data_IF_320475476399
#
_entry.id   IF_320475476399
#
_cell.length_a   1.000
_cell.length_b   1.000
_cell.length_c   1.000
_cell.angle_alpha   90.00
_cell.angle_beta   90.00
_cell.angle_gamma   90.00
#
_symmetry.space_group_name_H-M   'P 1'
#
loop_
_entity.id
_entity.type
_entity.pdbx_description
1 polymer ?
#
# COMPACT_ATOMS: atom_id res chain seq x y z
N UNK A 1 -3.43 -33.09 -8.73
CA UNK A 1 -3.86 -32.53 -9.73
C UNK A 1 -3.44 -31.20 -9.65
N UNK A 2 -2.66 -30.95 -11.09
CA UNK A 2 -2.51 -29.39 -10.83
C UNK A 2 -3.53 -28.31 -10.75
N UNK A 3 -3.69 -27.74 -10.10
CA UNK A 3 -4.68 -26.21 -10.03
C UNK A 3 -4.24 -25.17 -10.50
N UNK A 4 -4.50 -25.51 -11.79
CA UNK A 4 -4.34 -24.09 -12.94
C UNK A 4 -4.86 -22.67 -12.29
N UNK A 5 -4.48 -21.71 -12.56
CA UNK A 5 -5.04 -20.43 -11.77
C UNK A 5 -6.39 -20.28 -12.32
N UNK A 6 -6.84 -20.72 -13.68
CA UNK A 6 -8.26 -21.19 -14.14
C UNK A 6 -8.92 -22.30 -13.32
N UNK A 7 -9.12 -22.82 -13.10
CA UNK A 7 -9.86 -23.73 -11.87
C UNK A 7 -9.73 -23.17 -10.66
N UNK A 8 -8.80 -22.49 -10.52
CA UNK A 8 -9.19 -21.95 -8.70
C UNK A 8 -10.13 -20.40 -8.90
N UNK A 9 -9.79 -19.79 -10.27
CA UNK A 9 -10.68 -18.93 -10.27
C UNK A 9 -12.40 -19.31 -10.48
N UNK A 10 -12.14 -20.26 -11.10
CA UNK A 10 -14.04 -20.62 -11.56
C UNK A 10 -14.35 -21.42 -10.31
N UNK A 11 -13.69 -21.74 -9.40
CA UNK A 11 -13.97 -22.59 -7.44
C UNK A 11 -14.46 -20.99 -7.18
N UNK A 12 -13.42 -19.89 -6.90
CA UNK A 12 -13.87 -18.45 -6.62
C UNK A 12 -14.98 -18.18 -6.98
N UNK A 13 -15.69 -17.80 -8.26
CA UNK A 13 -16.68 -17.64 -8.52
C UNK A 13 -18.16 -18.29 -8.81
N UNK A 14 -18.13 -19.25 -7.87
CA UNK A 14 -18.88 -20.13 -7.43
C UNK A 14 -19.26 -19.72 -6.16
N UNK A 15 -18.71 -19.06 -5.23
CA UNK A 15 -19.00 -18.81 -3.92
C UNK A 15 -19.89 -17.20 -3.97
N UNK A 16 -20.52 -17.29 -2.72
CA UNK A 16 -21.36 -16.30 -2.31
C UNK A 16 -20.29 -14.78 -2.44
N UNK A 17 -20.62 -13.81 -2.79
CA UNK A 17 -19.94 -12.37 -2.77
C UNK A 17 -18.91 -12.12 -1.79
N UNK A 18 -19.23 -12.01 -0.39
CA UNK A 18 -18.92 -11.79 0.49
C UNK A 18 -17.59 -13.19 0.42
N UNK A 19 -17.64 -14.18 0.31
CA UNK A 19 -16.51 -15.12 0.61
C UNK A 19 -15.42 -15.01 -0.43
N UNK A 20 -16.13 -14.17 -1.91
CA UNK A 20 -15.16 -14.06 -2.95
C UNK A 20 -14.32 -13.15 -2.30
N UNK A 21 -14.97 -11.62 -1.52
CA UNK A 21 -14.15 -10.72 -1.02
C UNK A 21 -13.26 -10.95 -0.40
N UNK A 22 -13.56 -12.04 0.80
CA UNK A 22 -12.69 -12.25 1.78
C UNK A 22 -10.89 -13.40 1.13
N UNK A 23 -11.64 -14.28 -0.14
CA UNK A 23 -10.57 -14.98 -0.72
C UNK A 23 -10.08 -13.95 -1.76
N UNK A 24 -10.35 -12.67 -2.03
CA UNK A 24 -9.41 -11.95 -2.78
C UNK A 24 -8.78 -10.71 -2.11
N UNK A 25 -8.92 -10.60 -0.87
CA UNK A 25 -7.98 -10.25 0.49
C UNK A 25 -6.84 -10.98 1.16
N UNK A 26 -7.19 -12.18 0.58
CA UNK A 26 -6.14 -12.80 1.63
C UNK A 26 -5.28 -13.21 -0.10
N UNK A 27 -5.52 -13.82 -1.03
CA UNK A 27 -4.87 -13.90 -2.00
C UNK A 27 -3.87 -12.29 -2.12
N UNK A 28 -4.78 -11.11 -2.50
CA UNK A 28 -3.84 -10.27 -2.02
C UNK A 28 -2.91 -9.98 -1.04
N UNK A 29 -3.30 -10.35 -0.02
CA UNK A 29 -1.88 -10.31 1.36
C UNK A 29 -1.06 -11.10 0.71
N UNK A 30 -1.30 -12.06 0.43
CA UNK A 30 -0.54 -13.35 -0.17
C UNK A 30 0.47 -12.83 -0.92
N UNK A 31 0.50 -11.49 -1.65
CA UNK A 31 1.09 -11.62 -2.41
C UNK A 31 2.32 -10.40 -1.99
N UNK A 32 1.96 -9.54 -0.71
CA UNK A 32 3.26 -8.99 -0.15
C UNK A 32 3.87 -9.86 0.29
N UNK A 33 4.30 -10.58 -0.34
CA UNK A 33 6.09 -11.13 -0.03
C UNK A 33 7.43 -10.21 0.11
N UNK A 34 7.18 -8.85 -0.20
CA UNK A 34 8.20 -8.02 -0.11
C UNK A 34 7.58 -7.23 0.58
N UNK A 35 7.50 -6.72 1.77
CA UNK A 35 8.21 -6.17 3.14
C UNK A 35 9.51 -6.85 3.27
N UNK A 36 10.40 -6.44 2.85
CA UNK A 36 12.13 -7.24 3.28
C UNK A 36 11.82 -6.30 4.23
N UNK A 37 12.21 -6.77 5.15
CA UNK A 37 12.82 -5.71 6.77
C UNK A 37 13.78 -4.49 6.02
N UNK A 38 14.40 -4.45 5.44
CA UNK A 38 14.79 -3.53 4.31
C UNK A 38 14.02 -2.63 4.25
N UNK A 39 12.56 -2.50 3.53
CA UNK A 39 12.01 -1.60 2.95
C UNK A 39 11.06 -0.72 4.16
N UNK A 40 11.18 -1.02 5.17
CA UNK A 40 10.63 -0.89 6.45
C UNK A 40 11.92 0.22 6.85
N UNK A 41 12.96 -0.23 6.69
CA UNK A 41 14.31 0.40 7.22
C UNK A 41 14.47 1.57 6.75
N UNK A 42 14.39 1.61 5.35
CA UNK A 42 14.65 2.66 4.42
C UNK A 42 13.53 3.23 4.83
N UNK A 43 12.02 3.50 4.59
CA UNK A 43 11.26 4.47 5.27
C UNK A 43 11.40 4.87 6.72
N UNK A 44 12.20 4.25 7.57
CA UNK A 44 12.16 5.06 8.66
C UNK A 44 13.69 5.69 8.63
N UNK A 45 14.60 5.59 7.91
CA UNK A 45 15.63 6.39 7.69
C UNK A 45 15.38 7.74 6.82
N UNK A 46 14.53 7.66 5.97
CA UNK A 46 14.05 8.54 4.93
C UNK A 46 13.12 9.58 5.92
N UNK A 47 12.06 9.04 7.02
CA UNK A 47 11.54 9.86 7.82
C UNK A 47 12.32 10.60 8.92
N UNK A 48 13.33 9.90 9.14
CA UNK A 48 14.07 10.51 10.23
C UNK A 48 14.84 11.86 9.13
N UNK A 49 15.30 11.44 8.25
CA UNK A 49 16.03 12.72 7.49
C UNK A 49 15.15 13.82 7.30
N UNK A 50 13.88 13.09 6.99
CA UNK A 50 12.77 14.65 6.21
C UNK A 50 12.77 15.58 7.62
N UNK A 51 12.93 14.73 9.12
CA UNK A 51 12.06 15.32 10.08
C UNK A 51 13.28 16.36 10.19
N UNK A 52 14.44 15.92 10.40
CA UNK A 52 15.96 16.87 10.61
C UNK A 52 15.90 17.88 9.42
N UNK A 53 15.70 17.11 8.08
CA UNK A 53 15.72 18.56 7.08
C UNK A 53 14.46 19.79 7.45
N UNK A 54 13.25 19.39 7.81
CA UNK A 54 12.55 20.15 8.61
C UNK A 54 12.68 21.28 9.44
N UNK A 55 13.03 20.37 10.53
CA UNK A 55 13.68 21.03 12.09
C UNK A 55 15.43 21.96 11.66
N UNK A 56 15.68 21.45 10.95
CA UNK A 56 16.65 22.08 10.46
C UNK A 56 16.45 23.56 9.18
N UNK A 57 15.20 23.82 8.82
CA UNK A 57 14.94 24.86 7.79
C UNK A 57 15.25 24.78 6.48
N UNK A 58 16.13 23.53 5.93
CA UNK A 58 16.60 23.29 5.27
C UNK A 58 15.54 23.09 3.88
N UNK A 59 14.21 22.95 4.16
CA UNK A 59 13.23 22.94 2.69
C UNK A 59 12.24 24.13 3.05
N UNK A 60 11.62 23.77 2.33
CA UNK A 60 10.44 24.85 2.03
C UNK A 60 9.27 24.37 2.22
N UNK A 61 8.88 24.71 3.52
CA UNK A 61 6.97 24.35 3.87
C UNK A 61 5.96 24.65 3.16
N UNK A 62 4.94 24.23 2.99
CA UNK A 62 4.04 25.03 2.85
C UNK A 62 2.91 24.76 3.74
N UNK A 63 1.99 25.47 4.08
CA UNK A 63 0.59 25.18 4.64
C UNK A 63 -0.22 24.01 4.43
N UNK A 64 -0.60 23.59 5.70
CA UNK A 64 -1.31 22.08 5.56
C UNK A 64 -2.46 22.13 5.02
N UNK A 65 -2.93 23.52 4.86
CA UNK A 65 -4.45 23.87 3.82
C UNK A 65 -4.10 23.57 2.38
N UNK A 66 -3.16 23.83 1.86
CA UNK A 66 -2.66 23.48 0.54
C UNK A 66 -2.31 22.67 0.22
N UNK A 67 -1.47 21.39 0.82
CA UNK A 67 -0.44 20.24 0.83
C UNK A 67 -2.19 19.20 0.97
N UNK A 68 -2.65 19.44 1.62
CA UNK A 68 -4.37 18.67 2.36
C UNK A 68 -5.23 18.89 0.27
N UNK A 69 -4.89 19.58 0.23
CA UNK A 69 -6.42 20.32 -1.31
C UNK A 69 -5.15 20.09 -2.02
N UNK A 70 -4.33 19.79 -2.60
CA UNK A 70 -3.37 19.01 -3.57
C UNK A 70 -3.15 17.41 -3.57
N UNK A 71 -3.59 16.82 -2.18
CA UNK A 71 -3.62 15.84 -2.33
C UNK A 71 -4.76 15.03 -2.30
N UNK A 72 -5.85 15.83 -2.36
CA UNK A 72 -7.62 15.16 -2.41
C UNK A 72 -7.45 15.34 -3.81
N UNK A 73 -6.64 16.07 -4.69
CA UNK A 73 -6.98 16.72 -6.23
C UNK A 73 -6.22 15.57 -7.15
N UNK A 74 -5.31 14.55 -6.56
CA UNK A 74 -4.69 13.36 -7.01
C UNK A 74 -4.98 12.10 -6.91
N UNK A 75 -6.20 12.15 -6.27
CA UNK A 75 -6.80 11.01 -5.40
C UNK A 75 -7.95 11.12 -6.00
N UNK A 76 -9.00 11.84 -6.23
CA UNK A 76 -10.34 12.19 -6.93
C UNK A 76 -9.98 12.24 -8.22
#
# INVERSE_FOLDING_TARGET
MLNTAANVLEQALSLPPLDRAALADSLIESLDTSTGEDAGLFWREEIRNRISELDAGGVQTVAWADASARLRNRIE
#
